data_IF_167897935182
#
_entry.id   IF_167897935182
#
_cell.length_a   1.000
_cell.length_b   1.000
_cell.length_c   1.000
_cell.angle_alpha   90.00
_cell.angle_beta   90.00
_cell.angle_gamma   90.00
#
_symmetry.space_group_name_H-M   'P 1'
#
loop_
_entity.id
_entity.type
_entity.pdbx_description
1 polymer ?
#
# COMPACT_ATOMS: atom_id res chain seq x y z
N UNK A 1 3.53 12.97 -17.54
CA UNK A 1 2.04 12.41 -16.69
C UNK A 1 0.75 12.07 -16.85
N UNK A 2 0.65 11.37 -17.73
CA UNK A 2 -0.48 10.60 -18.73
C UNK A 2 -1.57 10.89 -18.23
N UNK A 3 -2.87 11.18 -18.62
CA UNK A 3 -4.12 11.97 -18.01
C UNK A 3 -5.48 11.33 -19.70
N UNK A 4 -5.39 10.24 -18.86
CA UNK A 4 -6.67 9.42 -19.61
C UNK A 4 -7.87 9.94 -20.08
N UNK A 5 -8.61 10.73 -18.53
CA UNK A 5 -9.78 11.53 -19.30
C UNK A 5 -9.55 12.21 -20.34
N UNK A 6 -8.21 13.53 -20.49
CA UNK A 6 -7.97 13.98 -21.22
C UNK A 6 -7.98 13.04 -22.83
N UNK A 7 -6.99 12.42 -22.93
CA UNK A 7 -7.21 11.75 -23.86
C UNK A 7 -8.65 10.96 -24.80
N UNK A 8 -9.45 10.51 -23.68
CA UNK A 8 -10.37 9.99 -24.28
C UNK A 8 -11.24 10.98 -24.87
N UNK A 9 -11.26 12.18 -23.96
CA UNK A 9 -12.18 13.70 -24.28
C UNK A 9 -12.07 14.00 -26.07
N UNK A 10 -10.43 14.17 -25.60
CA UNK A 10 -10.08 14.34 -27.00
C UNK A 10 -10.56 14.01 -28.46
N UNK A 11 -10.41 12.38 -28.44
CA UNK A 11 -10.96 11.36 -29.12
C UNK A 11 -12.23 11.55 -29.37
N UNK A 12 -13.22 11.25 -28.55
CA UNK A 12 -14.67 11.27 -28.95
C UNK A 12 -14.99 12.79 -29.65
N UNK A 13 -14.19 14.33 -29.19
CA UNK A 13 -14.57 15.23 -29.67
C UNK A 13 -14.27 15.53 -30.90
N UNK A 14 -12.94 14.71 -31.78
CA UNK A 14 -12.78 14.53 -32.93
C UNK A 14 -13.38 13.67 -33.52
N UNK A 15 -13.71 12.37 -33.04
CA UNK A 15 -14.22 11.52 -34.15
C UNK A 15 -15.43 12.19 -35.12
N UNK A 16 -15.58 11.24 -36.08
CA UNK A 16 -16.36 11.35 -37.20
C UNK A 16 -16.87 10.41 -37.34
N UNK A 17 -18.02 10.94 -37.99
CA UNK A 17 -19.62 9.87 -38.09
C UNK A 17 -19.50 8.76 -38.70
N UNK A 18 -17.97 8.57 -39.79
CA UNK A 18 -17.39 7.40 -39.69
C UNK A 18 -15.87 7.38 -40.50
N UNK A 19 -15.38 5.95 -40.79
CA UNK A 19 -13.73 6.20 -40.66
C UNK A 19 -13.50 7.10 -42.03
N UNK A 20 -12.06 7.95 -41.60
CA UNK A 20 -11.99 8.53 -42.88
C UNK A 20 -10.14 7.95 -43.10
N UNK A 21 -9.96 6.81 -42.51
CA UNK A 21 -8.94 6.37 -43.22
C UNK A 21 -7.84 6.90 -42.20
N UNK A 22 -7.93 7.18 -40.99
CA UNK A 22 -6.97 8.17 -39.70
C UNK A 22 -6.78 7.88 -38.91
N UNK A 23 -7.51 6.18 -38.22
CA UNK A 23 -7.30 5.45 -37.21
C UNK A 23 -6.26 6.10 -36.37
N UNK A 24 -4.81 5.56 -36.94
CA UNK A 24 -3.93 6.04 -36.64
C UNK A 24 -3.41 7.50 -35.86
N UNK A 25 -3.63 8.60 -36.73
CA UNK A 25 -3.59 9.80 -36.48
C UNK A 25 -4.34 10.30 -35.09
N UNK A 26 -5.28 9.89 -35.18
CA UNK A 26 -6.69 10.32 -34.31
C UNK A 26 -6.55 9.53 -32.77
N UNK A 27 -5.65 8.25 -32.54
CA UNK A 27 -5.59 7.70 -31.69
C UNK A 27 -4.45 8.53 -30.88
N UNK A 28 -3.25 8.80 -31.82
CA UNK A 28 -1.75 9.62 -31.59
C UNK A 28 -2.12 10.83 -31.01
N UNK A 29 -3.07 11.63 -32.00
CA UNK A 29 -3.57 12.68 -30.60
C UNK A 29 -3.81 12.77 -30.05
N UNK A 30 -4.72 12.05 -29.64
CA UNK A 30 -5.53 11.86 -28.33
C UNK A 30 -4.61 11.34 -27.67
N UNK A 31 -3.44 10.56 -27.49
CA UNK A 31 -2.15 10.10 -26.57
C UNK A 31 -1.53 11.31 -26.48
N UNK A 32 -0.64 12.22 -27.22
CA UNK A 32 -0.53 13.46 -27.39
C UNK A 32 -1.46 15.25 -26.33
N UNK A 33 -2.56 14.71 -26.50
CA UNK A 33 -3.09 15.30 -25.76
C UNK A 33 -3.69 15.14 -24.12
N UNK A 34 -3.22 13.76 -23.87
CA UNK A 34 -2.88 13.22 -22.78
C UNK A 34 -1.71 13.15 -21.82
N UNK A 35 -0.84 14.13 -22.67
CA UNK A 35 0.30 14.26 -22.08
C UNK A 35 1.56 13.23 -22.14
N UNK A 36 1.30 12.53 -23.17
CA UNK A 36 2.14 11.64 -23.87
C UNK A 36 2.73 11.43 -25.31
N UNK A 37 3.98 12.20 -25.76
CA UNK A 37 4.23 12.14 -27.03
C UNK A 37 4.97 10.67 -27.72
N UNK A 38 4.44 10.37 -28.54
CA UNK A 38 3.93 9.30 -29.28
C UNK A 38 5.27 9.22 -30.72
N UNK A 39 6.08 8.13 -31.02
CA UNK A 39 7.16 8.47 -31.64
C UNK A 39 6.06 7.61 -32.78
N UNK A 40 5.68 8.45 -34.26
CA UNK A 40 5.48 8.14 -35.48
C UNK A 40 5.99 6.83 -36.03
N UNK A 41 5.47 5.59 -36.32
CA UNK A 41 5.80 4.60 -36.90
C UNK A 41 6.58 4.86 -38.55
N UNK A 42 7.16 4.24 -39.00
CA UNK A 42 7.40 4.19 -40.68
C UNK A 42 6.54 3.98 -41.45
N UNK A 43 5.77 5.17 -42.38
CA UNK A 43 4.59 4.30 -43.43
C UNK A 43 5.25 2.98 -43.88
N UNK A 44 4.18 2.23 -44.28
CA UNK A 44 4.10 0.83 -44.68
C UNK A 44 4.07 1.21 -46.40
N UNK A 45 3.12 1.89 -46.53
CA UNK A 45 2.32 2.25 -48.07
C UNK A 45 2.31 3.90 -47.76
N UNK A 46 2.56 4.69 -48.78
CA UNK A 46 1.84 6.33 -48.60
C UNK A 46 2.61 6.72 -47.46
N UNK A 47 1.67 8.15 -46.89
CA UNK A 47 2.43 9.13 -46.40
C UNK A 47 2.28 9.16 -44.96
N UNK A 48 1.13 8.02 -44.94
CA UNK A 48 0.71 8.17 -43.05
C UNK A 48 1.45 7.20 -42.44
N UNK A 49 1.74 6.43 -41.00
CA UNK A 49 2.39 6.08 -40.64
C UNK A 49 1.17 4.82 -40.61
N UNK A 50 1.35 3.41 -40.40
CA UNK A 50 0.61 1.75 -40.10
C UNK A 50 0.11 1.83 -38.92
N UNK A 51 -1.02 1.51 -39.02
CA UNK A 51 -1.49 1.67 -37.55
C UNK A 51 -0.95 -0.25 -37.12
N UNK A 52 -0.96 -1.18 -37.64
CA UNK A 52 -0.15 -2.02 -36.78
C UNK A 52 1.14 -2.12 -36.47
N UNK A 53 1.65 -1.21 -36.71
CA UNK A 53 3.56 -0.57 -36.14
C UNK A 53 3.58 0.31 -35.14
N UNK A 54 2.44 0.46 -34.20
CA UNK A 54 2.08 1.86 -33.28
C UNK A 54 2.60 0.82 -31.95
N UNK A 55 2.34 -0.72 -32.35
CA UNK A 55 2.63 -1.41 -31.05
C UNK A 55 4.37 -0.74 -29.96
N UNK A 56 5.36 -1.14 -30.80
CA UNK A 56 6.82 -0.62 -29.80
C UNK A 56 6.59 0.83 -29.72
N UNK A 57 5.85 1.89 -30.20
CA UNK A 57 6.19 3.13 -29.48
C UNK A 57 5.44 3.33 -28.73
N UNK A 58 4.10 2.42 -28.17
CA UNK A 58 3.13 2.58 -27.13
C UNK A 58 4.35 2.18 -25.65
N UNK A 59 4.81 1.07 -26.22
CA UNK A 59 5.64 0.22 -25.52
C UNK A 59 6.92 1.14 -24.46
N UNK A 60 7.62 2.08 -25.91
CA UNK A 60 8.41 2.88 -25.30
C UNK A 60 7.89 4.37 -24.52
N UNK A 61 6.91 4.17 -24.33
CA UNK A 61 6.15 5.39 -23.57
C UNK A 61 5.48 5.13 -22.59
N UNK A 62 5.68 3.43 -22.11
CA UNK A 62 5.49 2.88 -20.77
C UNK A 62 3.86 2.43 -20.56
N UNK A 63 3.39 2.00 -21.94
CA UNK A 63 2.10 1.02 -22.48
C UNK A 63 3.05 -0.49 -22.22
N UNK A 64 2.05 -1.14 -21.66
CA UNK A 64 2.15 -2.56 -21.49
C UNK A 64 1.44 -3.22 -22.42
N UNK A 65 1.53 -4.51 -22.97
CA UNK A 65 0.69 -5.63 -23.65
C UNK A 65 -0.32 -6.21 -22.35
N UNK A 66 -1.10 -6.53 -22.77
CA UNK A 66 -1.86 -7.07 -21.77
C UNK A 66 -1.75 -8.69 -22.60
N UNK A 67 -1.27 -9.49 -21.52
CA UNK A 67 -0.99 -10.88 -21.83
C UNK A 67 -2.12 -11.64 -21.77
N UNK A 68 -2.82 -12.71 -22.27
CA UNK A 68 -4.46 -13.38 -22.62
C UNK A 68 -5.00 -12.37 -22.84
N UNK A 69 -5.56 -11.15 -23.63
CA UNK A 69 -6.22 -10.27 -23.91
C UNK A 69 -6.82 -11.09 -24.55
N UNK A 70 -8.36 -11.96 -24.39
CA UNK A 70 -8.76 -12.95 -25.44
C UNK A 70 -10.20 -11.66 -26.08
N UNK A 71 -10.48 -12.34 -27.35
CA UNK A 71 -11.65 -11.71 -28.02
C UNK A 71 -13.10 -12.75 -27.37
N UNK A 72 -13.53 -11.57 -26.99
CA UNK A 72 -15.39 -11.56 -26.49
C UNK A 72 -16.73 -11.17 -27.26
N UNK A 73 -17.39 -12.60 -27.56
CA UNK A 73 -18.48 -11.68 -28.52
C UNK A 73 -19.58 -11.96 -27.63
N UNK A 74 -20.32 -11.13 -27.82
CA UNK A 74 -21.29 -10.86 -27.09
C UNK A 74 -22.65 -10.27 -27.78
N UNK A 75 -23.36 -10.64 -28.29
CA UNK A 75 -24.92 -10.09 -28.84
C UNK A 75 -24.59 -9.66 -30.35
N UNK A 76 -23.24 -9.89 -30.65
CA UNK A 76 -22.78 -9.67 -32.19
C UNK A 76 -21.25 -8.35 -32.21
N UNK A 77 -21.25 -7.94 -30.68
CA UNK A 77 -20.08 -6.52 -30.73
C UNK A 77 -18.98 -7.50 -29.89
N UNK A 78 -17.37 -7.30 -29.91
CA UNK A 78 -16.78 -7.95 -30.12
C UNK A 78 -15.67 -7.33 -29.70
N UNK A 79 -16.12 -7.46 -28.29
CA UNK A 79 -14.92 -6.98 -27.15
C UNK A 79 -13.36 -7.76 -26.74
N UNK A 80 -12.90 -7.40 -26.03
CA UNK A 80 -11.59 -8.07 -25.33
C UNK A 80 -11.77 -7.91 -23.72
N UNK A 81 -11.50 -8.86 -23.75
CA UNK A 81 -11.52 -9.46 -21.90
C UNK A 81 -10.50 -8.34 -21.04
N UNK A 82 -11.32 -7.86 -20.29
CA UNK A 82 -11.21 -7.19 -18.96
C UNK A 82 -10.43 -5.86 -19.91
N UNK A 83 -10.97 -5.75 -20.93
CA UNK A 83 -10.67 -4.19 -21.53
C UNK A 83 -10.82 -3.21 -20.20
N UNK A 84 -10.32 -1.73 -20.80
CA UNK A 84 -10.53 -0.73 -19.74
C UNK A 84 -10.48 0.71 -19.85
N UNK A 85 -10.93 1.81 -19.57
CA UNK A 85 -10.68 3.17 -20.18
C UNK A 85 -9.27 3.71 -20.27
N UNK A 86 -8.89 3.46 -21.85
CA UNK A 86 -7.64 4.59 -22.11
C UNK A 86 -6.90 3.27 -22.72
N UNK A 87 -7.37 1.77 -22.68
CA UNK A 87 -6.65 0.79 -24.01
C UNK A 87 -6.79 1.32 -24.53
N UNK A 88 -5.83 0.51 -25.51
CA UNK A 88 -5.49 0.75 -26.84
C UNK A 88 -5.43 -0.36 -27.75
N UNK A 89 -6.04 -0.45 -28.64
CA UNK A 89 -5.80 -2.38 -29.28
C UNK A 89 -4.93 -1.92 -30.87
N UNK A 90 -4.32 -2.57 -30.87
CA UNK A 90 -3.25 -2.29 -32.55
C UNK A 90 -3.81 -4.05 -32.95
N UNK A 91 -4.43 -4.01 -34.08
CA UNK A 91 -5.04 -5.11 -34.89
C UNK A 91 -4.32 -5.15 -36.13
N UNK A 92 -3.63 -6.46 -36.62
CA UNK A 92 -2.85 -6.78 -37.25
C UNK A 92 -3.43 -6.72 -39.06
N UNK A 93 -2.77 -5.84 -40.17
CA UNK A 93 -3.38 -5.98 -41.14
C UNK A 93 -4.10 -7.00 -42.04
N UNK A 94 -4.68 -6.68 -42.74
CA UNK A 94 -5.44 -7.72 -43.81
C UNK A 94 -5.22 -7.81 -45.20
N UNK A 95 -4.00 -8.28 -45.63
CA UNK A 95 -3.20 -8.39 -46.76
C UNK A 95 -4.14 -7.74 -48.02
N UNK A 96 -3.76 -6.99 -48.82
CA UNK A 96 -4.92 -6.76 -50.23
C UNK A 96 -6.05 -6.00 -49.59
N UNK A 97 -6.49 -5.83 -48.17
CA UNK A 97 -7.54 -4.88 -48.18
C UNK A 97 -7.77 -4.22 -47.41
N UNK A 98 -6.94 -4.13 -46.02
CA UNK A 98 -6.27 -3.61 -44.95
C UNK A 98 -5.01 -3.27 -44.77
N UNK A 99 -3.61 -2.71 -45.59
CA UNK A 99 -2.77 -2.69 -45.10
C UNK A 99 -2.01 -2.32 -44.25
N UNK A 100 -2.77 -1.36 -43.70
CA UNK A 100 -1.63 -0.25 -42.51
C UNK A 100 -2.79 -0.95 -41.47
N UNK A 101 -3.97 -1.90 -41.14
CA UNK A 101 -4.12 -3.01 -39.82
C UNK A 101 -5.02 -1.62 -39.55
N UNK A 102 -5.55 -2.03 -38.09
CA UNK A 102 -6.00 -0.77 -37.35
C UNK A 102 -5.61 -0.39 -35.88
N UNK A 103 -6.07 1.09 -35.63
CA UNK A 103 -5.66 1.02 -34.00
C UNK A 103 -7.04 1.19 -33.60
N UNK A 104 -7.36 1.41 -32.42
CA UNK A 104 -8.35 2.57 -31.53
C UNK A 104 -8.55 2.49 -29.86
N UNK A 105 -8.69 3.36 -29.41
CA UNK A 105 -9.09 3.15 -28.30
C UNK A 105 -9.99 3.42 -27.18
N UNK A 106 -10.29 2.30 -26.11
CA UNK A 106 -11.39 2.29 -25.70
C UNK A 106 -12.02 3.37 -24.48
N UNK A 107 -13.15 4.19 -24.69
CA UNK A 107 -13.79 5.30 -24.20
C UNK A 107 -14.49 4.95 -23.34
N UNK A 108 -15.02 3.71 -22.72
CA UNK A 108 -15.97 2.84 -21.22
C UNK A 108 -17.05 2.70 -22.12
N UNK A 109 -17.67 2.91 -22.96
CA UNK A 109 -18.35 2.53 -23.96
C UNK A 109 -18.28 1.49 -25.02
N UNK A 110 -17.15 2.29 -25.57
CA UNK A 110 -17.09 1.93 -27.63
C UNK A 110 -15.41 1.83 -27.64
N UNK A 111 -15.55 1.00 -28.67
CA UNK A 111 -13.73 1.42 -29.07
C UNK A 111 -14.31 2.70 -30.39
N UNK A 112 -13.15 3.59 -30.25
CA UNK A 112 -13.22 4.98 -31.18
C UNK A 112 -11.76 4.91 -31.30
N UNK A 113 -11.90 5.27 -33.05
CA UNK A 113 -10.63 5.71 -33.64
C UNK A 113 -10.73 6.44 -34.47
N UNK A 114 -10.39 7.41 -35.18
CA UNK A 114 -11.08 8.86 -35.81
C UNK A 114 -12.89 8.41 -36.26
N UNK A 115 -13.33 7.10 -36.05
CA UNK A 115 -14.77 7.17 -35.23
C UNK A 115 -15.19 6.36 -34.26
N UNK A 116 -16.47 6.18 -34.00
CA UNK A 116 -17.69 5.65 -32.94
C UNK A 116 -17.13 4.29 -33.71
N UNK A 117 -16.86 3.07 -33.19
CA UNK A 117 -16.69 2.05 -33.48
C UNK A 117 -18.24 1.57 -33.20
N UNK A 118 -19.33 0.57 -33.66
CA UNK A 118 -20.64 0.21 -33.65
C UNK A 118 -20.57 -1.55 -33.37
N UNK A 119 -19.41 -2.30 -33.36
CA UNK A 119 -19.47 -3.56 -33.06
C UNK A 119 -18.29 -3.95 -32.86
N UNK A 120 -17.67 -2.74 -31.41
CA UNK A 120 -16.43 -3.48 -30.91
C UNK A 120 -15.01 -2.89 -31.73
N UNK A 121 -14.24 -3.72 -31.57
CA UNK A 121 -12.57 -3.33 -31.87
C UNK A 121 -12.55 -3.61 -33.36
N UNK A 122 -13.31 -4.25 -34.11
CA UNK A 122 -13.33 -4.51 -35.24
C UNK A 122 -13.82 -3.80 -36.47
N UNK A 123 -13.03 -2.61 -37.08
CA UNK A 123 -14.08 -1.23 -37.63
C UNK A 123 -14.93 -1.67 -38.49
N UNK A 124 -14.96 -2.90 -39.41
CA UNK A 124 -15.27 -3.34 -40.24
C UNK A 124 -15.65 -4.38 -40.73
N UNK A 125 -16.62 -5.10 -41.07
CA UNK A 125 -17.15 -7.00 -41.47
C UNK A 125 -15.72 -7.37 -41.84
N UNK A 126 -15.18 -7.11 -42.85
CA UNK A 126 -13.69 -7.78 -43.15
C UNK A 126 -12.76 -8.31 -42.06
N UNK A 127 -12.42 -7.34 -40.85
CA UNK A 127 -12.05 -7.60 -39.79
C UNK A 127 -12.77 -8.38 -38.92
N UNK A 128 -14.05 -8.80 -38.59
CA UNK A 128 -14.73 -9.31 -38.20
C UNK A 128 -14.88 -11.07 -38.43
N UNK A 129 -14.76 -11.00 -39.92
CA UNK A 129 -14.68 -12.29 -40.79
C UNK A 129 -13.87 -12.67 -40.49
N UNK A 130 -12.28 -12.09 -40.57
CA UNK A 130 -11.34 -12.61 -40.99
C UNK A 130 -10.46 -13.25 -39.40
N UNK A 131 -11.20 -12.37 -38.52
CA UNK A 131 -10.94 -12.66 -36.41
C UNK A 131 -9.37 -12.09 -36.51
N UNK A 132 -9.37 -11.38 -37.26
CA UNK A 132 -7.54 -10.79 -37.36
C UNK A 132 -7.13 -10.34 -36.17
N UNK A 133 -6.14 -10.62 -35.80
CA UNK A 133 -5.43 -10.64 -34.37
C UNK A 133 -4.85 -9.15 -33.84
N UNK A 134 -5.23 -9.11 -32.79
CA UNK A 134 -5.10 -7.70 -32.19
C UNK A 134 -3.75 -8.09 -31.44
N UNK A 135 -3.62 -6.74 -30.46
CA UNK A 135 -2.81 -6.66 -29.13
C UNK A 135 -3.20 -5.66 -28.43
N UNK A 136 -4.05 -5.97 -27.39
CA UNK A 136 -4.33 -4.88 -26.11
C UNK A 136 -3.12 -4.36 -25.51
N UNK A 137 -3.19 -2.66 -25.03
CA UNK A 137 -1.95 -1.88 -24.55
C UNK A 137 -2.38 -1.66 -23.56
N UNK A 138 -2.11 -1.17 -21.97
CA UNK A 138 -2.65 -0.98 -21.47
C UNK A 138 -1.25 0.37 -20.83
N UNK A 139 -1.75 1.76 -20.54
CA UNK A 139 -0.72 2.33 -20.02
C UNK A 139 -0.28 2.31 -18.38
N UNK A 140 0.88 1.86 -18.12
CA UNK A 140 1.68 1.34 -16.74
C UNK A 140 1.79 2.25 -16.10
N UNK A 141 1.91 3.63 -16.74
CA UNK A 141 2.49 4.60 -15.42
C UNK A 141 1.31 5.20 -14.70
N UNK A 142 2.02 5.73 -13.10
CA UNK A 142 1.59 6.04 -12.13
C UNK A 142 0.04 5.37 -12.16
N UNK A 143 -0.46 4.37 -12.03
CA UNK A 143 -2.10 3.67 -11.41
C UNK A 143 -2.40 4.47 -10.09
N UNK A 144 -2.58 5.53 -10.28
CA UNK A 144 -4.00 6.21 -9.46
C UNK A 144 -5.19 5.53 -10.06
N UNK A 145 -5.71 4.51 -10.09
CA UNK A 145 -7.29 4.07 -9.85
C UNK A 145 -8.10 4.92 -10.59
N UNK A 146 -8.88 4.85 -11.03
CA UNK A 146 -10.70 4.98 -11.16
C UNK A 146 -10.48 5.21 -12.50
N UNK A 147 -12.08 4.78 -13.09
CA UNK A 147 -12.74 4.02 -12.97
C UNK A 147 -13.39 3.47 -14.42
N UNK A 148 -13.87 2.43 -14.12
CA UNK A 148 -15.06 1.91 -15.43
C UNK A 148 -15.56 0.31 -14.91
N UNK A 149 -16.76 0.28 -15.69
CA UNK A 149 -17.66 -0.64 -15.01
C UNK A 149 -17.75 -2.15 -15.76
N UNK A 150 -16.87 -2.47 -14.92
CA UNK A 150 -17.09 -4.26 -14.73
C UNK A 150 -18.57 -4.43 -14.13
N UNK A 151 -18.96 -5.59 -14.99
CA UNK A 151 -20.11 -6.66 -14.26
C UNK A 151 -19.36 -7.08 -12.83
N UNK A 152 -19.76 -6.18 -12.11
CA UNK A 152 -19.81 -6.61 -10.55
C UNK A 152 -19.90 -8.60 -10.53
N UNK A 153 -18.52 -8.85 -10.23
CA UNK A 153 -18.34 -9.88 -9.44
C UNK A 153 -18.27 -9.59 -8.02
N UNK A 154 -19.20 -10.59 -7.70
CA UNK A 154 -18.81 -10.30 -5.77
C UNK A 154 -16.98 -9.98 -5.40
N UNK A 155 -16.84 -9.09 -4.98
CA UNK A 155 -15.25 -8.97 -4.48
C UNK A 155 -15.45 -8.34 -2.90
N UNK A 156 -15.04 -10.14 -2.89
CA UNK A 156 -14.69 -10.22 -1.13
C UNK A 156 -13.72 -9.42 -0.77
N UNK A 157 -13.16 -8.68 -0.08
CA UNK A 157 -12.27 -7.66 0.28
C UNK A 157 -11.45 -8.61 1.42
N UNK A 158 -10.39 -9.37 1.00
CA UNK A 158 -9.60 -9.70 2.23
C UNK A 158 -9.59 -9.10 3.72
N UNK A 159 -10.08 -10.04 4.68
CA UNK A 159 -10.48 -9.35 5.86
C UNK A 159 -9.46 -10.06 7.25
N UNK A 160 -8.89 -9.40 7.72
CA UNK A 160 -7.85 -10.04 8.81
C UNK A 160 -7.89 -9.86 10.25
N UNK A 161 -7.74 -10.26 11.44
CA UNK A 161 -8.00 -9.54 12.10
C UNK A 161 -6.79 -8.41 12.44
N UNK A 162 -6.95 -7.13 13.37
CA UNK A 162 -6.22 -6.11 13.71
C UNK A 162 -4.95 -6.37 14.55
N UNK A 163 -4.67 -7.87 15.15
CA UNK A 163 -3.75 -8.20 16.09
C UNK A 163 -3.50 -9.79 15.53
N UNK A 164 -2.37 -9.86 15.75
CA UNK A 164 -1.85 -11.75 15.76
C UNK A 164 -2.51 -12.10 16.89
N UNK A 165 -2.07 -13.24 17.03
CA UNK A 165 -2.38 -14.15 18.38
C UNK A 165 -1.40 -14.69 19.73
N UNK A 166 0.00 -13.83 18.89
CA UNK A 166 0.72 -13.62 19.66
C UNK A 166 2.38 -13.43 18.84
N UNK A 167 3.54 -13.41 19.86
CA UNK A 167 4.48 -12.55 19.71
C UNK A 167 5.05 -13.16 18.32
N UNK A 168 5.04 -14.02 17.15
CA UNK A 168 5.68 -14.90 16.67
C UNK A 168 4.16 -14.66 15.34
N UNK A 169 3.08 -13.92 15.20
CA UNK A 169 2.50 -13.44 14.14
C UNK A 169 1.74 -14.17 13.98
N UNK A 170 1.66 -15.48 14.97
CA UNK A 170 0.27 -16.23 14.67
C UNK A 170 -1.08 -15.72 14.06
N UNK A 171 -1.69 -16.43 13.38
CA UNK A 171 -3.23 -15.95 13.43
C UNK A 171 -3.95 -16.27 14.15
N UNK A 172 -5.25 -15.70 14.61
CA UNK A 172 -6.51 -16.74 15.10
C UNK A 172 -7.26 -17.66 14.05
N UNK A 173 -7.52 -19.02 14.91
CA UNK A 173 -7.59 -20.03 14.33
C UNK A 173 -9.24 -19.60 13.82
N UNK A 174 -10.22 -18.90 14.43
CA UNK A 174 -11.78 -18.54 14.25
C UNK A 174 -12.09 -17.68 14.86
N UNK A 175 -13.25 -17.32 14.48
CA UNK A 175 -14.10 -15.83 15.61
C UNK A 175 -14.21 -16.22 17.47
N UNK A 176 -14.71 -17.44 17.59
CA UNK A 176 -14.04 -17.87 18.89
C UNK A 176 -12.75 -17.79 19.50
N UNK A 177 -12.07 -18.05 18.75
CA UNK A 177 -10.41 -18.09 19.16
C UNK A 177 -10.10 -16.69 19.82
N UNK A 178 -10.72 -15.25 18.63
CA UNK A 178 -10.75 -14.03 19.06
C UNK A 178 -11.33 -13.41 19.93
N UNK A 179 -12.48 -13.70 19.74
CA UNK A 179 -13.83 -13.16 21.09
C UNK A 179 -13.41 -13.66 22.48
N UNK A 180 -12.60 -14.53 22.94
CA UNK A 180 -12.17 -15.17 23.74
C UNK A 180 -11.23 -14.30 23.81
N UNK A 181 -10.29 -14.27 23.54
CA UNK A 181 -8.92 -13.17 23.48
C UNK A 181 -9.45 -11.45 23.71
N UNK A 182 -10.40 -10.98 23.06
CA UNK A 182 -10.90 -9.27 23.34
C UNK A 182 -12.15 -10.24 25.24
N UNK A 183 -12.92 -10.94 25.37
CA UNK A 183 -12.80 -11.33 26.51
C UNK A 183 -11.95 -11.01 27.56
N UNK A 184 -10.84 -11.35 27.50
CA UNK A 184 -9.48 -10.57 28.64
C UNK A 184 -9.63 -9.18 28.52
N UNK A 185 -10.21 -8.41 28.02
CA UNK A 185 -9.94 -7.06 28.00
C UNK A 185 -10.65 -6.77 28.85
N UNK A 186 -10.28 -5.84 29.91
CA UNK A 186 -11.36 -5.58 30.92
C UNK A 186 -12.23 -3.97 30.91
N UNK A 187 -12.16 -3.75 29.73
CA UNK A 187 -13.17 -2.09 29.19
C UNK A 187 -13.11 -2.36 27.83
N UNK A 188 -13.91 -1.55 27.31
CA UNK A 188 -13.61 -0.92 25.86
C UNK A 188 -14.18 -2.49 24.93
N UNK A 189 -15.44 -2.68 25.37
CA UNK A 189 -16.20 -3.90 24.38
C UNK A 189 -16.84 -3.19 23.71
N UNK A 190 -17.50 -3.55 22.49
CA UNK A 190 -18.15 -3.27 21.38
C UNK A 190 -19.55 -3.08 21.57
N UNK A 191 -20.54 -2.02 21.60
CA UNK A 191 -21.69 -1.37 21.96
C UNK A 191 -21.67 -0.62 23.39
N UNK A 192 -21.36 -1.73 24.30
CA UNK A 192 -21.67 -0.76 25.84
C UNK A 192 -20.46 -0.95 26.78
N UNK A 193 -19.68 0.30 27.06
CA UNK A 193 -19.03 0.88 28.00
C UNK A 193 -18.76 0.04 29.45
N UNK A 194 -17.70 -0.10 30.32
CA UNK A 194 -18.37 -0.65 31.07
C UNK A 194 -19.20 0.28 32.54
N UNK A 195 -19.24 1.69 32.23
CA UNK A 195 -19.93 2.76 32.89
C UNK A 195 -21.66 2.70 32.37
N UNK A 196 -21.43 1.75 31.44
CA UNK A 196 -23.04 1.46 30.77
C UNK A 196 -23.51 2.52 29.26
N UNK A 197 -22.27 3.44 29.40
CA UNK A 197 -22.27 4.24 28.26
C UNK A 197 -22.27 3.56 27.03
N UNK A 198 -22.80 4.26 25.80
CA UNK A 198 -22.45 3.73 24.31
C UNK A 198 -20.95 3.96 23.79
N UNK A 199 -20.44 2.64 23.72
CA UNK A 199 -19.02 2.38 23.64
C UNK A 199 -19.26 2.33 22.06
N UNK A 200 -18.61 2.88 20.56
CA UNK A 200 -18.70 2.48 19.32
C UNK A 200 -17.64 1.42 18.68
N UNK A 201 -16.49 1.32 19.46
CA UNK A 201 -15.71 0.75 19.21
C UNK A 201 -15.25 -0.76 20.15
N UNK A 202 -13.61 -0.72 19.90
CA UNK A 202 -13.20 -1.75 20.71
C UNK A 202 -11.92 -1.12 21.44
N UNK A 203 -11.68 -1.75 22.22
CA UNK A 203 -10.20 -1.55 23.12
C UNK A 203 -9.61 -2.78 22.70
N UNK A 204 -8.34 -2.95 22.59
CA UNK A 204 -7.39 -3.81 22.88
C UNK A 204 -5.79 -3.29 23.44
N UNK A 205 -5.32 -4.19 24.47
CA UNK A 205 -4.68 -3.25 25.55
C UNK A 205 -3.37 -4.31 25.85
N UNK A 206 -2.14 -3.85 26.02
CA UNK A 206 -1.33 -5.06 26.76
C UNK A 206 -1.71 -6.08 27.43
N UNK A 207 -2.77 -5.69 28.31
CA UNK A 207 -3.19 -7.06 28.83
C UNK A 207 -3.13 -8.42 28.56
N UNK A 208 -4.21 -8.38 27.45
CA UNK A 208 -4.15 -9.60 26.14
C UNK A 208 -3.35 -9.42 25.13
N UNK A 209 -2.46 -8.24 24.66
CA UNK A 209 -1.80 -8.53 23.65
C UNK A 209 -0.57 -7.74 23.60
N UNK A 210 0.04 -8.16 24.62
CA UNK A 210 1.73 -7.31 24.91
C UNK A 210 2.50 -7.03 24.00
N UNK A 211 2.38 -7.77 23.21
CA UNK A 211 3.39 -8.31 21.55
C UNK A 211 3.07 -6.62 21.00
N UNK A 212 1.96 -6.27 21.18
CA UNK A 212 1.62 -5.02 19.92
C UNK A 212 1.85 -3.80 21.10
N UNK A 213 2.49 -3.63 21.89
CA UNK A 213 2.87 -2.72 22.64
C UNK A 213 4.26 -2.30 22.35
N UNK A 214 4.32 -0.77 22.51
CA UNK A 214 5.86 -0.22 21.84
C UNK A 214 6.26 0.96 22.94
N UNK A 215 7.18 0.83 23.77
CA UNK A 215 7.10 1.28 24.67
C UNK A 215 7.89 3.11 24.64
N UNK A 216 7.46 3.95 24.61
CA UNK A 216 8.75 5.22 24.41
C UNK A 216 9.62 5.57 25.48
N UNK A 217 9.68 6.79 25.86
CA UNK A 217 10.82 7.36 26.94
C UNK A 217 10.15 7.42 27.96
N UNK A 218 8.58 8.12 28.14
CA UNK A 218 8.21 8.94 29.28
C UNK A 218 8.61 7.84 30.59
N UNK A 219 8.97 8.95 31.74
CA UNK A 219 9.54 8.54 33.21
C UNK A 219 8.15 7.99 33.90
N UNK A 220 7.01 8.58 33.52
CA UNK A 220 5.51 8.00 34.11
C UNK A 220 5.25 6.39 33.58
N UNK A 221 5.78 6.18 32.19
CA UNK A 221 5.49 4.94 31.34
C UNK A 221 6.62 3.95 31.90
N UNK A 222 7.35 4.88 32.13
CA UNK A 222 8.64 3.52 32.83
C UNK A 222 8.59 3.37 34.28
N UNK A 223 7.84 3.90 34.89
CA UNK A 223 7.45 3.88 36.50
C UNK A 223 6.08 2.78 36.43
N UNK A 224 5.49 2.76 35.44
CA UNK A 224 4.53 2.30 35.24
C UNK A 224 4.20 0.79 34.47
N UNK A 225 5.66 0.59 33.73
CA UNK A 225 6.15 -0.83 32.96
C UNK A 225 7.70 -0.51 32.76
N UNK A 226 8.03 -1.14 33.76
CA UNK A 226 9.64 -1.18 34.29
C UNK A 226 10.41 -1.90 33.01
N UNK A 227 9.13 -3.09 32.52
CA UNK A 227 9.94 -3.57 31.69
C UNK A 227 9.68 -2.98 30.39
N UNK A 228 10.28 -2.49 28.85
CA UNK A 228 9.78 -1.77 28.29
C UNK A 228 8.79 -2.97 27.02
N UNK A 229 7.89 -2.67 26.43
CA UNK A 229 7.51 -3.44 25.51
C UNK A 229 8.27 -3.17 23.97
N UNK A 230 8.72 -4.00 23.29
CA UNK A 230 9.56 -3.93 21.45
C UNK A 230 8.65 -3.63 20.36
N UNK A 231 7.20 -3.87 20.69
CA UNK A 231 6.53 -3.60 19.32
C UNK A 231 7.16 -4.76 18.51
N UNK A 232 7.19 -6.43 19.10
CA UNK A 232 7.19 -7.28 18.52
C UNK A 232 6.42 -7.80 17.30
N UNK A 233 4.67 -7.36 17.44
CA UNK A 233 4.31 -7.22 15.95
C UNK A 233 3.46 -5.82 15.93
N UNK A 234 2.68 -4.98 14.96
CA UNK A 234 2.18 -4.27 14.18
C UNK A 234 0.87 -4.41 14.64
N UNK A 235 0.26 -3.65 15.42
CA UNK A 235 -1.40 -3.28 14.84
C UNK A 235 -1.44 -3.62 13.01
N UNK A 236 -2.03 -4.07 12.57
CA UNK A 236 -3.17 -4.19 11.10
C UNK A 236 -4.04 -3.65 11.02
N UNK A 237 -4.14 -3.42 9.52
CA UNK A 237 -4.78 -3.12 8.77
C UNK A 237 -5.71 -3.80 8.79
N UNK A 238 -7.38 -4.31 8.96
CA UNK A 238 -8.09 -4.95 8.93
C UNK A 238 -8.51 -5.52 7.19
N UNK A 239 -8.91 -4.34 6.39
CA UNK A 239 -9.31 -4.95 5.26
C UNK A 239 -8.23 -4.13 4.33
N UNK A 240 -8.01 -4.09 3.12
CA UNK A 240 -7.48 -3.58 1.99
C UNK A 240 -8.35 -2.26 1.82
N UNK A 241 -7.63 -1.33 1.53
CA UNK A 241 -7.91 0.13 1.63
C UNK A 241 -6.92 1.18 1.37
N UNK A 242 -7.18 2.36 1.81
CA UNK A 242 -6.78 3.75 1.27
C UNK A 242 -6.78 4.59 2.67
N UNK A 243 -5.18 5.12 3.36
CA UNK A 243 -5.06 5.75 4.39
C UNK A 243 -5.35 7.18 3.71
N UNK A 244 -6.50 7.75 4.23
CA UNK A 244 -7.31 8.99 4.05
C UNK A 244 -6.88 9.85 4.93
N UNK A 245 -6.53 10.10 6.01
CA UNK A 245 -5.85 11.30 7.31
C UNK A 245 -5.64 9.92 8.26
N UNK A 246 -4.39 11.08 9.26
CA UNK A 246 -3.83 10.55 10.27
C UNK A 246 -3.35 12.05 10.91
N UNK A 247 -2.98 11.61 12.62
CA UNK A 247 -1.90 12.56 13.60
C UNK A 247 -1.53 11.66 13.63
N UNK A 248 0.31 11.98 13.56
CA UNK A 248 1.30 11.41 14.18
C UNK A 248 1.75 12.13 15.04
N UNK A 249 1.72 11.99 16.07
CA UNK A 249 2.56 12.79 17.11
C UNK A 249 3.91 12.60 17.43
N UNK A 250 4.56 13.91 17.58
CA UNK A 250 6.09 13.58 18.39
C UNK A 250 6.26 12.58 18.76
N UNK A 251 5.69 13.14 20.34
CA UNK A 251 5.07 12.50 21.79
C UNK A 251 4.27 12.94 22.05
N UNK A 252 3.99 11.98 23.38
CA UNK A 252 2.96 11.94 24.07
C UNK A 252 2.27 12.98 24.43
N UNK A 253 1.03 13.34 24.16
CA UNK A 253 -0.17 14.27 24.75
C UNK A 253 -0.33 15.11 26.14
N UNK A 254 0.40 15.78 26.55
CA UNK A 254 0.36 15.96 28.41
C UNK A 254 -0.92 16.54 28.61
N UNK A 255 -1.80 15.51 29.64
CA UNK A 255 -3.30 15.97 30.17
C UNK A 255 -2.82 16.84 31.32
N UNK A 256 -3.21 17.82 32.13
CA UNK A 256 -3.21 18.11 33.54
C UNK A 256 -4.23 17.26 34.09
N UNK A 257 -3.53 16.60 35.19
CA UNK A 257 -4.20 15.86 36.28
C UNK A 257 -3.84 16.19 37.89
N UNK A 258 -4.83 16.07 38.56
CA UNK A 258 -4.65 16.94 40.41
C UNK A 258 -3.01 16.05 41.04
N UNK A 259 -2.42 14.78 40.28
CA UNK A 259 -1.21 14.56 40.92
C UNK A 259 0.00 14.63 40.06
N UNK A 260 -0.34 15.63 38.60
CA UNK A 260 0.71 16.11 37.84
C UNK A 260 0.38 15.58 36.02
N UNK A 261 0.86 16.12 35.04
CA UNK A 261 0.77 15.71 33.96
C UNK A 261 0.72 14.00 33.49
N UNK A 262 -0.83 14.01 33.12
CA UNK A 262 -0.68 12.27 32.51
C UNK A 262 -0.44 12.61 31.20
N UNK A 263 -0.05 10.84 30.77
CA UNK A 263 0.68 11.04 29.01
C UNK A 263 -0.69 10.40 28.21
N UNK A 264 -1.14 10.92 26.82
CA UNK A 264 -2.02 10.36 26.05
C UNK A 264 -1.41 9.89 24.94
N UNK A 265 -1.77 9.14 24.55
CA UNK A 265 -1.32 8.36 23.03
C UNK A 265 -2.48 9.18 21.95
N UNK A 266 -1.55 10.38 21.19
CA UNK A 266 -2.77 10.61 20.26
C UNK A 266 -2.98 10.58 19.17
N UNK A 267 -1.94 9.99 18.54
CA UNK A 267 -1.79 9.17 17.62
C UNK A 267 -2.97 8.63 16.80
N UNK A 268 -3.44 8.76 15.17
CA UNK A 268 -4.31 7.99 15.02
C UNK A 268 -3.82 7.47 12.96
N UNK A 269 -4.42 6.59 12.93
CA UNK A 269 -4.64 6.23 11.52
C UNK A 269 -6.09 6.35 10.83
N UNK A 270 -6.51 6.48 9.97
CA UNK A 270 -8.03 6.34 9.27
C UNK A 270 -7.49 5.83 7.88
N UNK A 271 -8.62 4.09 7.86
CA UNK A 271 -8.85 3.97 6.79
C UNK A 271 -10.01 3.99 6.02
N UNK A 272 -10.11 4.55 4.53
CA UNK A 272 -11.23 4.21 3.91
C UNK A 272 -11.15 3.11 3.02
N UNK A 273 -12.40 2.22 3.15
CA UNK A 273 -12.41 0.54 2.82
C UNK A 273 -13.59 0.92 1.63
N UNK A 274 -13.72 -0.25 0.85
CA UNK A 274 -14.74 -0.15 -0.40
C UNK A 274 -15.22 -2.05 -0.09
N UNK A 275 -16.46 -2.35 0.01
CA UNK A 275 -16.70 -3.51 0.32
C UNK A 275 -17.74 -3.73 -1.13
N UNK A 276 -18.15 -5.15 -1.61
CA UNK A 276 -19.39 -5.00 -2.44
C UNK A 276 -19.71 -6.53 -2.56
N UNK A 277 -20.34 -7.15 -1.40
CA UNK A 277 -20.59 -8.49 -1.22
C UNK A 277 -21.39 -9.60 -2.61
N UNK A 278 -22.23 -8.53 -2.91
CA UNK A 278 -22.97 -8.61 -4.38
C UNK A 278 -23.09 -8.10 -5.61
N UNK A 279 -23.82 -8.40 -6.65
CA UNK A 279 -23.34 -8.32 -7.87
C UNK A 279 -24.01 -6.64 -8.33
N UNK A 280 -24.92 -6.16 -7.08
CA UNK A 280 -25.11 -4.90 -7.50
C UNK A 280 -24.72 -3.43 -6.77
N UNK A 281 -24.44 -2.39 -7.05
CA UNK A 281 -23.86 -1.42 -6.33
C UNK A 281 -24.29 -0.94 -5.46
N UNK A 282 -25.97 -1.85 -4.98
CA UNK A 282 -26.75 -1.37 -4.27
C UNK A 282 -26.13 -2.31 -2.75
N UNK A 283 -25.29 -3.00 -3.03
CA UNK A 283 -24.58 -4.35 -2.29
C UNK A 283 -23.02 -3.54 -1.53
N UNK A 284 -22.79 -2.18 -2.32
CA UNK A 284 -21.42 -1.70 -1.77
C UNK A 284 -21.65 -0.78 -0.79
N UNK A 285 -20.39 -0.92 -0.41
CA UNK A 285 -20.75 -0.07 0.92
C UNK A 285 -19.03 0.44 0.88
N UNK A 286 -19.01 1.81 1.20
CA UNK A 286 -17.74 3.09 1.83
C UNK A 286 -17.93 3.04 3.35
N UNK A 287 -17.15 2.22 3.94
CA UNK A 287 -16.57 2.00 5.70
C UNK A 287 -14.99 2.41 5.79
N UNK A 288 -15.08 2.91 7.40
CA UNK A 288 -14.15 3.46 7.63
C UNK A 288 -13.31 3.12 8.47
N UNK A 289 -12.13 2.55 8.75
CA UNK A 289 -11.71 2.26 10.21
C UNK A 289 -10.71 3.26 11.21
N UNK A 290 -10.95 3.62 11.80
CA UNK A 290 -10.32 4.56 12.42
C UNK A 290 -9.56 3.90 13.91
N UNK A 291 -7.58 3.93 13.84
CA UNK A 291 -7.04 3.03 14.65
C UNK A 291 -6.81 4.48 15.52
N UNK A 292 -6.87 4.53 17.04
CA UNK A 292 -6.28 5.93 17.41
C UNK A 292 -5.75 4.90 19.20
N UNK A 293 -4.68 5.83 19.50
CA UNK A 293 -4.01 5.91 20.85
C UNK A 293 -2.79 4.83 20.41
N UNK A 294 -1.89 5.16 19.01
CA UNK A 294 -1.12 4.47 18.31
C UNK A 294 0.16 4.77 18.91
N UNK A 295 1.34 4.40 18.75
CA UNK A 295 2.60 5.27 19.49
C UNK A 295 2.68 6.41 18.78
N UNK A 296 3.94 7.36 19.56
CA UNK A 296 3.67 8.56 18.90
C UNK A 296 5.44 8.17 18.06
N UNK A 297 6.06 8.65 17.29
CA UNK A 297 7.21 8.94 16.39
C UNK A 297 8.25 8.53 17.48
N UNK A 298 7.97 9.12 18.23
CA UNK A 298 9.24 8.75 19.57
C UNK A 298 9.96 7.95 20.39
N UNK A 299 7.98 6.78 20.01
CA UNK A 299 8.15 5.68 20.61
C UNK A 299 8.97 4.75 20.12
N UNK A 300 9.14 4.75 18.29
CA UNK A 300 9.87 4.24 17.48
C UNK A 300 11.27 4.56 17.31
N UNK A 301 11.53 5.67 17.59
CA UNK A 301 13.04 6.32 17.51
C UNK A 301 13.60 6.02 19.23
N UNK A 302 12.91 5.01 20.35
CA UNK A 302 13.42 4.38 21.70
C UNK A 302 14.24 3.68 21.27
N UNK A 303 14.27 2.68 20.73
CA UNK A 303 14.83 1.12 20.71
C UNK A 303 14.86 1.33 19.28
N UNK A 304 16.25 2.02 18.38
CA UNK A 304 15.59 1.30 17.13
C UNK A 304 16.38 0.07 16.94
N UNK A 305 15.43 -0.93 16.19
CA UNK A 305 15.77 -2.15 15.83
C UNK A 305 15.93 -1.96 13.73
N UNK A 306 16.84 -2.32 13.34
CA UNK A 306 16.83 -1.94 12.01
C UNK A 306 16.67 -3.92 11.37
N UNK A 307 15.95 -4.00 10.24
CA UNK A 307 16.43 -5.72 9.25
C UNK A 307 16.85 -5.57 8.32
N UNK A 308 18.02 -6.07 8.29
CA UNK A 308 19.25 -6.12 6.96
C UNK A 308 18.36 -6.87 6.05
N UNK A 309 18.77 -5.61 4.28
CA UNK A 309 18.17 -6.31 3.66
C UNK A 309 18.80 -6.85 2.58
N UNK A 310 20.55 -7.47 2.53
CA UNK A 310 21.08 -7.98 2.13
C UNK A 310 22.43 -8.49 2.93
N UNK A 311 22.84 -9.85 2.11
CA UNK A 311 24.12 -10.50 2.92
C UNK A 311 25.01 -9.50 3.25
N UNK A 312 25.04 -9.17 4.16
CA UNK A 312 25.97 -7.74 4.84
C UNK A 312 27.40 -8.73 5.37
N UNK A 313 28.68 -8.22 5.05
CA UNK A 313 30.09 -8.61 6.09
C UNK A 313 29.82 -7.76 7.19
N UNK A 314 30.64 -8.84 8.57
CA UNK A 314 30.50 -8.28 9.42
C UNK A 314 32.03 -8.34 9.75
N UNK A 315 32.33 -7.30 10.54
CA UNK A 315 34.20 -7.03 11.68
C UNK A 315 33.88 -7.01 12.46
N UNK A 316 34.98 -7.48 14.03
CA UNK A 316 35.05 -6.87 15.16
C UNK A 316 35.09 -5.86 15.75
N UNK A 317 34.36 -5.67 17.13
CA UNK A 317 34.18 -4.28 17.72
C UNK A 317 35.78 -3.73 17.68
N UNK A 318 37.16 -5.09 17.47
CA UNK A 318 38.13 -3.77 17.26
C UNK A 318 38.63 -3.75 15.84
N UNK A 319 37.76 -3.65 15.04
CA UNK A 319 37.94 -2.85 13.91
C UNK A 319 38.75 -1.83 12.99
N UNK A 320 39.38 -0.92 13.05
CA UNK A 320 39.49 0.52 12.87
C UNK A 320 39.82 0.12 11.29
N UNK A 321 38.56 1.36 10.52
CA UNK A 321 38.76 1.33 9.38
C UNK A 321 39.64 3.07 9.28
N UNK A 322 40.16 3.22 10.17
CA UNK A 322 41.56 3.92 9.87
C UNK A 322 43.32 3.75 10.16
N UNK A 323 43.50 2.73 9.07
CA UNK A 323 44.82 2.91 8.89
C UNK A 323 45.19 2.29 7.56
N UNK A 324 45.67 2.80 6.01
CA UNK A 324 45.23 2.24 5.24
C UNK A 324 46.20 1.04 4.47
N UNK A 325 45.77 -0.01 4.43
CA UNK A 325 46.05 -1.11 3.73
C UNK A 325 45.02 -1.97 3.73
N UNK A 326 44.78 -2.65 2.54
CA UNK A 326 43.75 -3.74 2.20
C UNK A 326 44.09 -4.65 2.85
N UNK A 327 44.98 -5.11 3.44
CA UNK A 327 45.53 -6.05 4.68
C UNK A 327 45.06 -6.31 6.07
N UNK A 328 43.97 -5.41 6.37
CA UNK A 328 43.70 -5.58 7.78
C UNK A 328 42.02 -5.76 8.06
N UNK A 329 41.18 -5.75 6.40
CA UNK A 329 40.27 -6.13 6.56
C UNK A 329 39.70 -7.37 6.31
N UNK A 330 40.58 -8.72 6.69
CA UNK A 330 40.00 -10.39 6.51
C UNK A 330 40.80 -10.36 8.08
N UNK A 331 41.84 -10.14 8.44
CA UNK A 331 41.69 -10.20 9.90
C UNK A 331 40.82 -10.18 10.61
N UNK A 332 40.11 -9.58 10.66
CA UNK A 332 38.65 -8.61 12.51
C UNK A 332 37.40 -9.12 10.96
N UNK A 333 37.48 -9.74 10.04
CA UNK A 333 36.60 -10.22 9.44
C UNK A 333 35.96 -11.39 9.91
N UNK A 334 34.47 -11.01 10.67
CA UNK A 334 33.65 -12.35 11.18
C UNK A 334 33.02 -13.01 9.90
N UNK A 335 31.87 -13.60 10.37
CA UNK A 335 31.11 -14.56 8.86
C UNK A 335 29.80 -13.02 8.53
N UNK A 336 28.95 -13.52 7.68
CA UNK A 336 28.51 -12.50 6.85
C UNK A 336 26.93 -12.40 7.60
N UNK A 337 26.05 -11.35 7.75
CA UNK A 337 24.90 -11.18 8.35
C UNK A 337 24.26 -11.24 7.30
N UNK A 338 23.41 -12.61 7.71
CA UNK A 338 21.70 -13.09 6.26
C UNK A 338 20.81 -11.61 6.13
N UNK A 339 20.22 -11.74 5.53
CA UNK A 339 19.42 -10.70 4.70
C UNK A 339 18.14 -11.30 5.92
N UNK A 340 17.45 -9.96 6.06
CA UNK A 340 16.28 -10.61 7.55
C UNK A 340 16.60 -10.69 8.83
N UNK A 341 18.25 -10.68 9.11
CA UNK A 341 18.36 -10.09 10.64
C UNK A 341 17.97 -9.08 10.85
N UNK A 342 18.34 -9.08 12.11
CA UNK A 342 17.41 -8.02 13.18
C UNK A 342 18.84 -7.39 13.65
N UNK A 343 19.03 -6.55 13.80
CA UNK A 343 20.12 -5.78 14.67
C UNK A 343 19.62 -4.55 15.26
N UNK A 344 20.40 -3.75 16.65
CA UNK A 344 20.43 -2.81 17.36
C UNK A 344 21.04 -1.90 17.18
N UNK A 345 20.92 -0.79 16.84
CA UNK A 345 21.83 0.47 16.47
C UNK A 345 21.47 1.83 16.32
N UNK A 346 21.96 2.41 16.97
CA UNK A 346 21.81 3.75 17.36
C UNK A 346 22.69 4.55 16.75
N UNK A 347 21.67 5.05 15.23
CA UNK A 347 22.41 6.40 14.53
C UNK A 347 22.89 7.25 15.18
N UNK A 348 22.12 8.14 16.68
CA UNK A 348 22.68 9.50 17.01
C UNK A 348 23.84 8.68 17.97
N UNK A 349 24.60 7.97 17.89
CA UNK A 349 26.19 7.40 19.27
C UNK A 349 27.07 7.68 17.58
N UNK A 350 27.45 9.06 18.01
CA UNK A 350 28.86 8.85 17.25
C UNK A 350 29.77 8.34 17.62
N UNK A 351 30.19 7.32 18.49
CA UNK A 351 31.14 6.15 18.65
C UNK A 351 30.71 4.89 18.22
N UNK A 352 29.20 4.54 17.76
CA UNK A 352 28.65 3.73 16.90
C UNK A 352 28.90 3.70 15.39
N UNK A 353 29.75 4.95 15.08
CA UNK A 353 29.17 5.16 13.43
C UNK A 353 31.01 5.41 12.70
N UNK A 354 31.00 4.61 12.00
CA UNK A 354 32.48 4.77 11.09
C UNK A 354 32.09 5.26 10.01
N UNK A 355 32.92 6.06 9.55
CA UNK A 355 32.81 6.49 7.95
C UNK A 355 34.39 6.01 7.64
N UNK A 356 34.23 4.48 6.99
CA UNK A 356 35.84 4.03 6.07
C UNK A 356 36.16 5.13 4.86
N UNK A 357 37.03 4.97 4.66
CA UNK A 357 37.87 5.77 3.36
C UNK A 357 37.52 5.29 2.07
N UNK A 358 36.46 4.43 1.80
CA UNK A 358 35.65 3.66 1.13
C UNK A 358 34.39 5.12 0.76
N UNK A 359 34.24 5.76 1.36
CA UNK A 359 32.71 6.61 1.71
C UNK A 359 32.03 5.78 2.11
N UNK A 360 32.04 4.52 2.95
CA UNK A 360 30.83 3.75 3.17
C UNK A 360 30.25 3.90 4.38
N UNK A 361 29.84 4.29 5.17
CA UNK A 361 29.15 4.28 6.47
C UNK A 361 28.68 2.77 7.29
N UNK A 362 29.85 2.57 8.25
CA UNK A 362 29.46 1.43 8.92
C UNK A 362 28.91 1.64 10.27
N UNK A 363 27.89 0.93 10.74
CA UNK A 363 27.37 1.08 12.37
C UNK A 363 28.14 0.15 13.41
N UNK A 364 28.19 0.23 14.51
CA UNK A 364 28.97 -0.45 15.55
C UNK A 364 27.20 -1.41 16.23
N UNK A 365 26.82 -2.39 15.54
CA UNK A 365 25.53 -2.75 15.80
C UNK A 365 25.81 -4.42 16.96
N UNK A 366 24.70 -4.24 17.62
CA UNK A 366 24.48 -5.71 18.40
C UNK A 366 23.55 -6.27 17.88
N UNK A 367 23.66 -7.63 17.41
CA UNK A 367 22.73 -8.85 16.49
C UNK A 367 21.71 -9.19 17.67
N UNK A 368 20.30 -8.85 17.05
CA UNK A 368 19.25 -9.35 18.25
C UNK A 368 18.65 -10.54 17.70
N UNK A 369 18.68 -10.70 16.43
CA UNK A 369 18.08 -12.33 15.78
C UNK A 369 18.99 -12.52 14.27
N UNK A 370 19.39 -13.54 14.27
CA UNK A 370 19.39 -13.96 12.71
C UNK A 370 18.66 -14.95 11.58
N UNK A 371 18.55 -14.80 10.32
CA UNK A 371 17.46 -14.98 9.71
C UNK A 371 17.88 -16.34 9.55
N UNK A 372 19.17 -16.32 8.87
CA UNK A 372 19.45 -18.05 8.61
C UNK A 372 21.03 -18.15 8.55
N UNK A 373 21.56 -19.32 7.86
CA UNK A 373 22.79 -20.00 8.50
C UNK A 373 24.14 -18.52 8.51
N UNK A 374 24.34 -18.30 9.93
CA UNK A 374 25.69 -17.82 10.44
C UNK A 374 26.23 -18.25 10.83
N UNK A 375 27.75 -18.09 11.36
CA UNK A 375 28.54 -18.64 12.82
C UNK A 375 28.36 -17.43 13.80
N UNK A 376 27.82 -16.26 13.65
CA UNK A 376 27.84 -15.34 14.43
C UNK A 376 26.57 -15.70 15.79
N UNK A 377 26.71 -15.34 16.71
CA UNK A 377 25.41 -15.61 17.93
C UNK A 377 24.77 -14.39 18.27
N UNK A 378 23.75 -14.31 18.60
CA UNK A 378 22.63 -13.18 19.34
C UNK A 378 23.32 -12.78 20.38
N UNK A 379 23.58 -11.33 20.03
CA UNK A 379 24.03 -10.31 21.63
C UNK A 379 25.60 -9.96 20.85
N UNK A 380 25.85 -10.23 19.72
CA UNK A 380 27.36 -10.19 19.40
C UNK A 380 27.21 -8.80 18.77
N UNK A 381 28.54 -7.90 19.30
CA UNK A 381 28.35 -6.73 18.99
C UNK A 381 29.59 -6.70 17.33
N UNK A 382 29.18 -6.17 16.52
CA UNK A 382 30.17 -6.23 15.43
C UNK A 382 29.74 -4.77 14.35
N UNK A 383 30.59 -4.68 13.49
CA UNK A 383 30.57 -3.65 12.57
C UNK A 383 29.97 -3.76 11.40
N UNK A 384 28.95 -3.71 10.92
CA UNK A 384 28.91 -3.56 9.24
C UNK A 384 28.15 -2.43 8.60
N UNK A 385 28.00 -2.82 7.61
CA UNK A 385 27.33 -1.31 6.96
C UNK A 385 25.92 -0.95 6.61
N UNK A 386 25.63 0.37 7.03
CA UNK A 386 24.36 0.93 7.29
C UNK A 386 23.79 1.87 6.49
N UNK A 387 24.48 1.92 5.33
CA UNK A 387 24.33 3.13 4.36
C UNK A 387 23.76 2.46 3.25
N UNK A 388 23.16 3.23 2.11
CA UNK A 388 22.10 2.72 0.78
C UNK A 388 21.34 1.68 1.08
N UNK A 389 20.45 1.80 2.00
CA UNK A 389 19.42 0.81 2.48
C UNK A 389 20.15 -0.32 2.93
N UNK A 390 21.02 -0.76 3.18
CA UNK A 390 21.32 -2.05 3.72
C UNK A 390 21.20 -2.69 4.81
N UNK A 391 20.45 -1.72 5.76
CA UNK A 391 19.05 -2.04 6.73
C UNK A 391 18.19 -0.77 6.64
N UNK A 392 16.95 -1.14 7.20
CA UNK A 392 15.72 -0.59 7.45
C UNK A 392 15.25 -0.53 8.72
N UNK A 393 14.34 0.33 9.37
CA UNK A 393 13.95 0.19 10.54
C UNK A 393 13.12 -1.02 9.94
N UNK A 394 13.15 -2.06 11.94
CA UNK A 394 12.00 -3.10 11.74
C UNK A 394 10.76 -3.01 11.91
N UNK A 395 10.21 -1.85 12.56
CA UNK A 395 8.90 -1.62 13.54
C UNK A 395 8.16 -0.50 12.87
N UNK A 396 8.74 0.43 12.29
CA UNK A 396 8.37 1.23 11.50
C UNK A 396 7.05 0.73 10.74
N UNK A 397 5.84 1.20 10.76
CA UNK A 397 4.60 1.41 9.93
C UNK A 397 4.71 1.43 8.33
N UNK A 398 4.35 0.55 7.83
CA UNK A 398 4.81 0.36 6.50
C UNK A 398 4.29 1.77 5.38
N UNK A 399 3.42 2.05 5.72
CA UNK A 399 2.87 3.91 5.19
C UNK A 399 3.84 4.59 5.18
N UNK A 400 4.87 4.74 6.12
CA UNK A 400 5.85 5.57 6.46
C UNK A 400 6.72 6.07 5.42
N UNK A 401 7.05 4.74 4.80
CA UNK A 401 7.90 4.96 3.38
C UNK A 401 7.53 5.76 2.36
N UNK A 402 5.98 5.84 2.28
CA UNK A 402 5.17 6.47 1.43
C UNK A 402 5.59 7.91 1.45
N UNK A 403 5.59 8.53 2.86
CA UNK A 403 5.82 9.71 3.34
C UNK A 403 7.59 10.31 3.27
N UNK A 404 8.21 9.10 2.91
CA UNK A 404 9.34 9.66 2.85
C UNK A 404 10.19 10.40 1.75
N UNK A 405 9.46 10.36 0.06
CA UNK A 405 10.21 10.47 -1.34
C UNK A 405 9.72 11.52 -1.66
N UNK A 406 10.07 11.97 -2.40
CA UNK A 406 11.30 13.06 -2.34
C UNK A 406 10.56 14.68 -2.08
N UNK A 407 9.31 14.51 -1.88
CA UNK A 407 8.78 15.80 -1.80
C UNK A 407 8.37 15.64 0.46
N UNK A 408 9.65 16.49 0.94
CA UNK A 408 9.71 16.29 2.37
C UNK A 408 8.52 17.20 2.95
N UNK A 409 7.15 17.46 2.35
CA UNK A 409 6.27 18.16 3.03
C UNK A 409 4.73 17.49 3.73
N UNK A 410 5.29 15.64 3.66
CA UNK A 410 4.28 15.13 4.02
C UNK A 410 4.09 14.42 5.57
N UNK A 411 5.51 14.40 5.97
CA UNK A 411 5.62 13.82 7.20
C UNK A 411 5.13 15.15 8.26
N UNK A 412 3.95 14.91 8.85
CA UNK A 412 3.55 16.36 9.60
C UNK A 412 3.58 15.37 11.03
N UNK A 413 3.67 16.31 11.85
CA UNK A 413 3.22 16.28 13.29
C UNK A 413 2.75 16.84 14.00
N UNK A 414 1.76 16.32 15.19
CA UNK A 414 1.04 16.86 16.07
C UNK A 414 -0.01 17.66 15.42
N UNK A 415 -0.65 17.31 14.50
CA UNK A 415 -2.11 17.54 13.73
C UNK A 415 -2.24 16.40 12.92
N UNK A 416 -3.89 16.78 12.67
CA UNK A 416 -4.53 16.03 11.68
C UNK A 416 -4.32 16.43 10.20
N UNK A 417 -3.96 15.31 9.20
CA UNK A 417 -3.63 15.35 8.19
C UNK A 417 -4.28 14.91 7.22
N UNK A 418 -5.19 15.55 6.35
CA UNK A 418 -6.37 14.82 5.39
C UNK A 418 -5.04 14.87 4.19
N UNK A 419 -4.97 13.49 3.37
CA UNK A 419 -4.57 13.11 2.25
C UNK A 419 -5.44 13.69 1.25
N UNK A 420 -4.82 14.56 0.33
CA UNK A 420 -4.95 14.86 -1.42
C UNK A 420 -4.73 13.30 -1.90
N UNK A 421 -3.47 13.05 -2.08
CA UNK A 421 -3.59 11.39 -2.24
C UNK A 421 -3.43 10.66 -1.24
N UNK A 422 -4.42 9.82 -1.44
CA UNK A 422 -4.97 8.14 0.10
C UNK A 422 -3.27 7.70 -0.48
N UNK A 423 -2.70 7.07 0.57
CA UNK A 423 -1.89 5.70 0.72
C UNK A 423 -2.51 4.73 0.36
N UNK A 424 -1.99 3.84 0.05
CA UNK A 424 -2.83 2.05 -0.53
C UNK A 424 -2.54 1.38 0.69
N UNK A 425 -2.95 0.72 1.35
CA UNK A 425 -2.76 -0.18 2.54
C UNK A 425 -3.14 -1.70 2.39
N UNK A 426 -2.89 -2.81 2.75
CA UNK A 426 -3.37 -3.91 2.47
C UNK A 426 -3.87 -4.63 3.34
N UNK A 427 -4.89 -5.31 3.51
CA UNK A 427 -5.43 -6.11 5.02
C UNK A 427 -3.93 -7.13 5.08
N UNK A 428 -3.46 -7.19 6.36
CA UNK A 428 -2.69 -7.18 7.30
C UNK A 428 -1.10 -6.21 7.28
N UNK A 429 -1.62 -5.42 6.51
CA UNK A 429 0.28 -4.44 6.77
C UNK A 429 -0.41 -3.70 8.05
N UNK A 430 1.00 -3.36 8.56
CA UNK A 430 1.12 -2.49 9.88
C UNK A 430 0.72 -1.17 9.70
N UNK A 431 -0.32 -0.86 10.53
CA UNK A 431 -0.76 0.64 10.61
C UNK A 431 0.00 1.10 12.09
N UNK A 432 0.54 0.57 12.94
CA UNK A 432 1.60 1.22 14.06
C UNK A 432 1.60 0.29 15.57
N UNK A 433 1.96 0.96 16.49
CA UNK A 433 1.38 -0.11 17.69
C UNK A 433 0.96 0.84 18.65
N UNK A 434 0.45 -0.38 19.80
CA UNK A 434 -0.28 0.25 20.76
C UNK A 434 0.47 1.19 21.55
N UNK A 435 -0.09 3.00 21.74
CA UNK A 435 0.52 3.68 22.65
C UNK A 435 0.16 3.56 24.09
N UNK A 436 1.21 4.06 24.73
CA UNK A 436 1.12 4.62 26.50
C UNK A 436 -0.21 5.58 26.15
N UNK A 437 -0.77 5.08 27.37
CA UNK A 437 -2.01 5.82 27.59
C UNK A 437 -2.30 5.92 29.20
N UNK A 438 -2.65 7.23 29.80
CA UNK A 438 -3.15 7.29 31.16
C UNK A 438 -4.55 7.69 31.34
N UNK A 439 -5.15 6.95 31.91
CA UNK A 439 -6.57 7.68 32.09
C UNK A 439 -6.53 8.02 33.21
N UNK A 440 -7.43 9.30 33.47
CA UNK A 440 -7.89 9.23 35.55
C UNK A 440 -9.12 8.56 35.84
N UNK A 441 -8.98 8.19 36.84
CA UNK A 441 -9.86 7.29 38.20
C UNK A 441 -10.56 8.70 38.97
N UNK A 442 -11.18 7.81 39.76
CA UNK A 442 -11.90 8.74 40.83
C UNK A 442 -10.60 8.58 42.16
N UNK A 443 -9.87 7.52 41.84
CA UNK A 443 -8.54 7.48 43.01
C UNK A 443 -7.84 6.87 41.65
N UNK A 444 -6.24 7.79 41.80
CA UNK A 444 -5.35 7.20 40.90
C UNK A 444 -5.52 7.43 39.68
N UNK A 445 -4.75 6.75 38.94
CA UNK A 445 -3.77 6.45 37.38
C UNK A 445 -3.78 5.49 36.57
N UNK A 446 -5.09 5.12 35.43
CA UNK A 446 -4.91 3.71 35.00
C UNK A 446 -3.81 3.82 33.94
N UNK A 447 -2.88 3.08 33.99
CA UNK A 447 -1.35 3.25 32.66
C UNK A 447 -1.76 2.20 32.43
N UNK A 448 -2.09 2.05 30.75
CA UNK A 448 -1.69 0.60 30.04
C UNK A 448 -1.37 1.02 28.97
N UNK A 449 -0.78 0.35 27.77
CA UNK A 449 -1.01 0.45 26.41
C UNK A 449 -2.20 -0.30 25.98
N UNK A 450 -2.51 0.43 24.92
CA UNK A 450 -3.99 0.70 24.06
C UNK A 450 -3.72 0.88 22.69
N UNK A 451 -4.69 0.48 21.68
CA UNK A 451 -5.55 0.76 20.99
C UNK A 451 -6.63 0.66 21.06
N UNK A 452 -7.52 2.00 20.06
CA UNK A 452 -8.88 1.82 19.95
C UNK A 452 -9.35 1.68 18.69
N UNK A 453 -9.91 0.78 18.36
CA UNK A 453 -10.74 0.52 16.80
C UNK A 453 -11.61 1.03 16.96
N UNK A 454 -12.53 1.35 15.99
CA UNK A 454 -13.76 2.25 14.72
C UNK A 454 -13.83 1.40 13.82
N UNK A 455 -15.12 1.05 13.79
CA UNK A 455 -15.47 0.75 12.12
C UNK A 455 -16.73 2.03 12.38
N UNK A 456 -16.51 2.80 11.08
CA UNK A 456 -17.77 3.56 10.91
C UNK A 456 -17.95 3.44 9.45
N UNK A 457 -19.64 3.85 9.16
CA UNK A 457 -19.58 4.81 7.68
C UNK A 457 -20.43 5.50 7.82
N UNK A 458 -19.99 6.73 6.77
CA UNK A 458 -21.20 7.89 6.20
C UNK A 458 -21.78 7.86 5.24
N UNK A 459 -21.44 6.74 4.51
CA UNK A 459 -21.70 6.42 3.14
C UNK A 459 -23.54 6.12 2.86
N UNK A 460 -24.09 7.19 2.16
CA UNK A 460 -25.73 7.13 2.07
C UNK A 460 -26.44 5.91 1.75
N UNK A 461 -25.78 5.04 0.90
CA UNK A 461 -26.32 3.82 0.85
C UNK A 461 -25.76 2.72 2.17
N UNK A 462 -25.32 2.93 3.03
CA UNK A 462 -25.59 1.60 4.31
C UNK A 462 -27.09 1.45 4.74
N UNK A 463 -28.15 2.22 4.58
CA UNK A 463 -29.87 1.80 4.92
C UNK A 463 -30.04 0.90 4.23
N UNK A 464 -29.32 1.04 2.78
CA UNK A 464 -30.02 0.05 1.77
C UNK A 464 -29.24 -1.47 1.42
N UNK A 465 -27.56 -0.83 2.42
CA UNK A 465 -26.61 -2.00 1.73
C UNK A 465 -26.90 -2.83 3.24
N UNK A 466 -27.69 -2.53 4.78
CA UNK A 466 -27.88 -3.33 5.14
C UNK A 466 -29.35 -4.07 5.09
N UNK A 467 -30.17 -3.71 4.45
CA UNK A 467 -31.33 -5.07 3.61
C UNK A 467 -31.13 -5.46 3.05
N UNK A 468 -29.39 -6.05 2.72
CA UNK A 468 -29.11 -6.99 1.60
C UNK A 468 -29.82 -7.58 0.68
N UNK A 469 -29.62 -6.54 -0.52
CA UNK A 469 -30.86 -6.03 -1.66
C UNK A 469 -30.33 -7.82 -2.71
N UNK A 470 -29.41 -7.99 -2.77
CA UNK A 470 -28.94 -9.05 -3.31
C UNK A 470 -29.26 -10.52 -2.79
N UNK A 471 -29.56 -10.39 -1.74
CA UNK A 471 -29.88 -11.85 -0.87
C UNK A 471 -28.36 -12.51 -0.45
N UNK A 472 -27.07 -12.03 -0.46
CA UNK A 472 -25.70 -12.37 -0.49
C UNK A 472 -26.14 -13.35 1.07
N UNK A 473 -25.21 -14.64 0.79
CA UNK A 473 -25.37 -15.54 2.12
C UNK A 473 -26.86 -16.10 2.06
N UNK A 474 -27.71 -15.94 1.24
CA UNK A 474 -29.14 -16.60 1.62
C UNK A 474 -29.40 -18.20 1.59
N UNK A 475 -28.37 -18.66 0.75
CA UNK A 475 -28.58 -19.49 0.29
C UNK A 475 -27.70 -20.45 0.88
N UNK A 476 -26.45 -20.47 1.71
CA UNK A 476 -25.31 -20.42 2.31
C UNK A 476 -25.74 -19.50 3.45
N UNK A 477 -25.87 -19.55 4.60
CA UNK A 477 -25.57 -18.83 5.56
C UNK A 477 -24.72 -18.61 6.53
#
# INVERSE_FOLDING_TARGET
MWNIETAVTHLNNKAKSGSISRCATFVREAIEAGGIKIRIPAPRSGLLASACDYGPSLVEQGFKPIENAELVISDGIYSVSGQTIGDIVVIERIPGKHDDGHIAMYNGQSWVSDFKQAYGIYPGKAYRTAKTPFVLYRYAGNQSAKKEEQRNSAQLIKIVYPIPKNERGQEFSNLDDIMAHLNGESTGHYLLGRNGMWHSGIHITNATTPWCALSGHAITEKAAFPLPYKGKQPIRCMADGEIVAYRMNQDYLPLGWKTGSLNLSGSFVLVRHYIQPGETQKSGLHFYTLYMHLAPYSAYQANPTWIVQDKLPTYSPEWKAVAGTNAYKDQHKLDALPKGSIISWDKKDSQRQLKAANGRLYGLVTIEKIAGSSKLNVGTQCWTLVDNNNILPEIEPSWWKQLASPSKEMMQFDKVVSLTTPITIKAGESIGHMGFYQAPKEQGIDSRYQVHIECISSDENLPQFLQNPDKVGHDKP
#
